data_IF_960622422226
#
_entry.id   IF_960622422226
#
_cell.length_a   1.000
_cell.length_b   1.000
_cell.length_c   1.000
_cell.angle_alpha   90.00
_cell.angle_beta   90.00
_cell.angle_gamma   90.00
#
_symmetry.space_group_name_H-M   'P 1'
#
loop_
_entity.id
_entity.type
_entity.pdbx_description
1 polymer ?
#
# COMPACT_ATOMS: atom_id res chain seq x y z
N UNK A 1 -1.54 34.83 41.00
CA UNK A 1 -0.56 33.63 40.68
C UNK A 1 -1.22 32.37 40.08
N UNK A 2 -2.15 31.71 40.62
CA UNK A 2 -2.67 30.04 40.23
C UNK A 2 -3.05 30.34 39.09
N UNK A 3 -4.06 31.19 38.07
CA UNK A 3 -4.67 31.28 36.95
C UNK A 3 -3.38 30.88 36.03
N UNK A 4 -1.92 31.50 36.49
CA UNK A 4 -1.24 31.32 35.27
C UNK A 4 -0.18 30.22 34.84
N UNK A 5 -0.49 29.35 35.81
CA UNK A 5 0.29 27.96 36.22
C UNK A 5 -0.58 26.69 35.31
N UNK A 6 -2.06 27.65 35.41
CA UNK A 6 -2.40 26.15 34.75
C UNK A 6 -2.86 26.49 33.46
N UNK A 7 -2.35 27.94 32.73
CA UNK A 7 -2.46 27.91 31.48
C UNK A 7 -1.24 27.46 30.29
N UNK A 8 -0.13 27.42 31.38
CA UNK A 8 0.66 27.23 30.57
C UNK A 8 1.21 25.52 31.22
N UNK A 9 0.16 24.54 31.59
CA UNK A 9 -0.03 23.18 32.37
C UNK A 9 -0.80 22.63 30.55
N UNK A 10 -1.62 23.55 30.40
CA UNK A 10 -2.80 23.30 29.55
C UNK A 10 -1.77 23.38 27.51
N UNK A 11 -1.30 24.31 27.70
CA UNK A 11 -0.41 24.42 26.20
C UNK A 11 0.78 23.32 26.35
N UNK A 12 1.28 22.69 27.54
CA UNK A 12 2.47 22.15 27.40
C UNK A 12 1.37 20.93 26.58
N UNK A 13 0.56 20.62 27.51
CA UNK A 13 -0.29 19.02 26.85
C UNK A 13 -0.54 19.38 25.57
N UNK A 14 -0.99 20.04 25.35
CA UNK A 14 -1.91 20.31 23.52
C UNK A 14 -0.16 20.30 22.49
N UNK A 15 0.87 20.78 23.04
CA UNK A 15 2.30 20.32 21.97
C UNK A 15 2.50 19.17 22.05
N UNK A 16 2.48 18.23 22.79
CA UNK A 16 3.26 17.15 23.21
C UNK A 16 1.88 16.45 22.50
N UNK A 17 0.89 16.40 22.46
CA UNK A 17 -0.26 15.26 22.23
C UNK A 17 0.06 16.02 20.22
N UNK A 18 0.15 16.84 20.29
CA UNK A 18 0.35 16.98 18.63
C UNK A 18 1.65 16.82 18.44
N UNK A 19 2.70 16.66 18.63
CA UNK A 19 4.14 16.10 18.41
C UNK A 19 3.87 14.28 18.72
N UNK A 20 3.31 13.84 18.94
CA UNK A 20 2.65 12.08 19.19
C UNK A 20 2.15 11.70 18.17
N UNK A 21 1.11 12.59 17.59
CA UNK A 21 -0.01 12.33 16.66
C UNK A 21 1.00 12.40 15.90
N UNK A 22 1.62 13.63 14.83
CA UNK A 22 2.22 13.59 13.99
C UNK A 22 3.47 12.75 13.69
N UNK A 23 4.09 11.87 14.70
CA UNK A 23 5.19 10.84 14.40
C UNK A 23 4.44 10.04 14.46
N UNK A 24 3.24 9.41 14.90
CA UNK A 24 2.62 8.29 14.66
C UNK A 24 2.67 7.97 13.44
N UNK A 25 1.33 9.08 12.80
CA UNK A 25 1.27 9.44 11.38
C UNK A 25 2.57 9.25 10.47
N UNK A 26 3.74 9.59 10.97
CA UNK A 26 4.66 9.46 9.95
C UNK A 26 5.41 7.64 9.85
N UNK A 27 4.90 7.61 10.98
CA UNK A 27 5.17 5.93 11.50
C UNK A 27 4.77 4.68 9.94
N UNK A 28 3.52 5.55 10.29
CA UNK A 28 2.31 4.45 9.82
C UNK A 28 2.53 4.85 8.09
N UNK A 29 2.64 5.70 7.57
CA UNK A 29 3.74 6.08 6.40
C UNK A 29 4.81 5.34 5.95
N UNK A 30 5.12 5.40 6.43
CA UNK A 30 6.63 4.67 6.69
C UNK A 30 6.63 2.85 6.33
N UNK A 31 5.48 2.91 7.56
CA UNK A 31 5.26 1.01 7.29
C UNK A 31 4.82 0.82 5.94
N UNK A 32 3.10 1.69 5.61
CA UNK A 32 2.23 1.43 4.16
C UNK A 32 3.40 1.37 3.29
N UNK A 33 4.90 2.39 2.99
CA UNK A 33 5.69 2.30 1.95
C UNK A 33 6.49 1.21 1.94
N UNK A 34 6.28 0.39 3.10
CA UNK A 34 7.50 -0.61 3.01
C UNK A 34 7.09 -1.58 2.73
N UNK A 35 5.50 -2.21 2.74
CA UNK A 35 4.81 -2.83 2.71
C UNK A 35 4.62 -2.94 0.92
N UNK A 36 4.21 -1.88 0.14
CA UNK A 36 4.63 -1.47 -1.21
C UNK A 36 6.03 -2.39 -2.00
N UNK A 37 6.71 -1.50 -1.22
CA UNK A 37 8.00 -2.31 -1.26
C UNK A 37 7.99 -3.79 -2.11
N UNK A 38 7.74 -4.54 -0.62
CA UNK A 38 7.58 -5.71 -0.56
C UNK A 38 6.55 -6.21 -1.56
N UNK A 39 5.57 -5.78 -1.76
CA UNK A 39 4.41 -6.03 -2.58
C UNK A 39 5.10 -6.06 -4.22
N UNK A 40 5.61 -4.86 -4.74
CA UNK A 40 6.56 -5.06 -6.18
C UNK A 40 7.28 -6.02 -5.73
N UNK A 41 8.75 -6.24 -5.36
CA UNK A 41 9.33 -6.95 -5.23
C UNK A 41 8.68 -8.52 -4.97
N UNK A 42 7.99 -8.83 -4.82
CA UNK A 42 7.36 -10.19 -4.35
C UNK A 42 6.76 -10.51 -6.12
N UNK A 43 5.89 -9.51 -7.01
CA UNK A 43 5.26 -9.27 -7.80
C UNK A 43 6.46 -9.98 -8.95
N UNK A 44 7.26 -8.80 -8.71
CA UNK A 44 8.63 -8.69 -10.06
C UNK A 44 9.44 -10.29 -10.32
N UNK A 45 9.35 -10.97 -8.73
CA UNK A 45 10.07 -11.97 -8.76
C UNK A 45 8.77 -13.59 -8.98
N UNK A 46 7.52 -13.41 -9.43
CA UNK A 46 7.04 -14.27 -9.72
C UNK A 46 6.54 -14.89 -8.47
N UNK A 47 6.80 -14.27 -6.86
CA UNK A 47 6.85 -14.97 -6.33
C UNK A 47 5.26 -15.09 -5.57
N UNK A 48 4.06 -15.89 -5.66
CA UNK A 48 3.10 -15.47 -5.06
C UNK A 48 2.43 -15.55 -3.94
N UNK A 49 3.66 -16.76 -3.51
CA UNK A 49 3.39 -16.72 -1.64
C UNK A 49 3.85 -15.70 -0.85
N UNK A 50 4.97 -15.05 -1.36
CA UNK A 50 5.61 -13.94 -0.82
C UNK A 50 4.61 -12.53 -1.41
N UNK A 51 4.11 -12.78 -2.24
CA UNK A 51 2.88 -11.70 -2.65
C UNK A 51 1.98 -11.37 -2.26
N UNK A 52 0.93 -12.59 -1.54
CA UNK A 52 0.22 -13.04 -0.68
C UNK A 52 0.40 -12.72 0.81
N UNK A 53 1.58 -13.05 1.12
CA UNK A 53 1.95 -12.26 2.40
C UNK A 53 1.76 -10.68 3.21
N UNK A 54 1.86 -9.90 1.80
CA UNK A 54 1.79 -8.64 1.97
C UNK A 54 0.36 -7.61 1.46
N UNK A 55 -0.55 -8.55 1.35
CA UNK A 55 -2.10 -7.98 1.74
C UNK A 55 -2.62 -8.59 2.76
N UNK A 56 -3.47 -7.78 3.04
CA UNK A 56 -4.12 -7.97 4.53
C UNK A 56 -6.00 -8.74 3.69
N UNK A 57 -6.50 -9.86 4.03
CA UNK A 57 -8.04 -10.38 3.99
C UNK A 57 -9.11 -10.13 4.43
N UNK A 58 -10.02 -9.88 3.76
CA UNK A 58 -10.39 -10.08 2.51
C UNK A 58 -9.46 -9.10 1.32
N UNK A 59 -8.84 -9.45 0.19
CA UNK A 59 -8.48 -8.40 -0.41
C UNK A 59 -9.28 -8.44 -1.55
N UNK A 60 -9.63 -6.96 -2.15
CA UNK A 60 -10.43 -6.00 -3.00
C UNK A 60 -9.63 -5.41 -3.88
N UNK A 61 -9.63 -6.14 -5.37
CA UNK A 61 -9.26 -5.74 -6.46
C UNK A 61 -10.11 -4.90 -7.25
N UNK A 62 -10.05 -3.65 -7.52
CA UNK A 62 -10.88 -2.83 -8.34
C UNK A 62 -9.72 -3.05 -9.73
N UNK A 63 -10.60 -3.40 -11.07
CA UNK A 63 -9.49 -3.73 -12.70
C UNK A 63 -10.24 -3.19 -13.33
N UNK A 64 -10.45 -2.19 -14.20
CA UNK A 64 -10.67 -1.96 -15.53
C UNK A 64 -12.04 -1.85 -15.49
N UNK A 65 -12.86 -1.63 -14.31
CA UNK A 65 -14.60 -1.84 -14.17
C UNK A 65 -15.03 -3.11 -13.53
N UNK A 66 -13.90 -4.07 -13.30
CA UNK A 66 -14.53 -5.25 -12.79
C UNK A 66 -13.72 -5.26 -11.04
N UNK A 67 -14.36 -6.26 -10.07
CA UNK A 67 -14.18 -6.20 -8.97
C UNK A 67 -13.71 -7.87 -8.49
N UNK A 68 -13.01 -7.80 -8.10
CA UNK A 68 -12.18 -9.17 -7.62
C UNK A 68 -12.02 -9.18 -6.04
N UNK A 69 -12.35 -10.18 -5.56
CA UNK A 69 -12.35 -10.38 -3.92
C UNK A 69 -11.71 -11.70 -3.56
N UNK A 70 -10.96 -11.93 -2.94
CA UNK A 70 -9.82 -12.98 -2.69
C UNK A 70 -10.07 -12.73 -0.59
N UNK A 71 -10.85 -13.58 -0.19
CA UNK A 71 -11.68 -14.19 1.23
C UNK A 71 -10.19 -14.13 2.08
N UNK A 72 -9.29 -15.00 1.54
CA UNK A 72 -7.94 -15.35 2.53
C UNK A 72 -7.07 -15.45 1.20
N UNK A 73 -5.98 -15.89 2.10
CA UNK A 73 -4.68 -15.85 1.42
C UNK A 73 -4.79 -17.10 0.32
N UNK A 74 -4.94 -18.37 0.52
CA UNK A 74 -5.07 -19.46 0.05
C UNK A 74 -5.90 -19.55 -1.11
N UNK A 75 -7.23 -18.50 -1.14
CA UNK A 75 -7.59 -18.33 -2.46
C UNK A 75 -6.90 -17.61 -3.01
N UNK A 76 -6.28 -16.34 -2.79
CA UNK A 76 -5.47 -15.61 -3.53
C UNK A 76 -4.36 -16.67 -4.63
N UNK A 77 -3.71 -17.37 -3.59
CA UNK A 77 -2.32 -18.37 -3.98
C UNK A 77 -2.89 -18.82 -5.31
N UNK A 78 -3.89 -19.71 -4.80
CA UNK A 78 -4.69 -20.25 -5.89
C UNK A 78 -5.20 -20.03 -7.28
N UNK A 79 -6.00 -19.06 -6.73
CA UNK A 79 -6.44 -17.74 -8.44
C UNK A 79 -5.59 -17.25 -9.12
N UNK A 80 -4.33 -17.04 -8.58
CA UNK A 80 -3.61 -15.99 -9.18
C UNK A 80 -2.71 -16.47 -10.32
N UNK A 81 -2.88 -15.98 -11.48
CA UNK A 81 -1.98 -16.25 -12.68
C UNK A 81 -1.40 -15.31 -12.96
N UNK A 82 -0.45 -15.19 -13.35
CA UNK A 82 0.40 -14.39 -14.09
C UNK A 82 1.12 -14.31 -15.40
N UNK A 83 0.59 -15.82 -16.27
CA UNK A 83 0.96 -16.19 -17.06
C UNK A 83 0.22 -15.63 -18.35
N UNK A 84 -0.84 -14.86 -18.31
CA UNK A 84 -1.62 -14.08 -18.98
C UNK A 84 -0.35 -12.36 -19.14
N UNK A 85 -0.01 -11.99 -18.48
CA UNK A 85 0.75 -11.12 -18.07
C UNK A 85 2.10 -10.88 -18.50
N UNK A 86 2.84 -12.21 -18.28
CA UNK A 86 3.88 -12.43 -18.85
C UNK A 86 4.06 -12.85 -20.73
N UNK A 87 2.84 -13.27 -21.02
CA UNK A 87 2.94 -13.33 -22.46
C UNK A 87 2.45 -12.14 -23.12
N UNK A 88 2.07 -11.25 -22.43
CA UNK A 88 1.92 -10.00 -23.43
C UNK A 88 3.74 -9.34 -23.30
N UNK A 89 4.83 -9.63 -22.46
CA UNK A 89 5.76 -9.06 -22.93
C UNK A 89 6.22 -8.57 -21.74
N UNK A 90 5.27 -8.47 -20.96
CA UNK A 90 5.81 -8.15 -19.21
C UNK A 90 6.84 -9.14 -18.55
N UNK A 91 8.37 -8.38 -18.38
CA UNK A 91 9.27 -8.69 -17.64
C UNK A 91 9.48 -8.33 -15.93
N UNK A 92 9.37 -7.03 -15.77
CA UNK A 92 8.67 -6.32 -14.34
C UNK A 92 8.04 -5.04 -14.52
N UNK A 93 8.13 -4.27 -13.43
CA UNK A 93 7.50 -3.06 -13.19
C UNK A 93 8.47 -2.50 -11.98
N UNK A 94 8.08 -1.09 -12.03
CA UNK A 94 8.60 0.15 -11.25
C UNK A 94 8.10 1.15 -11.04
N UNK A 95 8.03 1.40 -9.67
CA UNK A 95 7.16 2.34 -8.86
C UNK A 95 7.64 4.29 -9.97
N UNK A 96 6.86 4.61 -10.34
CA UNK A 96 7.31 6.27 -10.56
C UNK A 96 6.72 6.70 -9.97
N UNK A 97 5.81 6.93 -8.73
CA UNK A 97 5.30 7.75 -8.02
C UNK A 97 4.79 7.29 -6.76
N UNK A 98 4.86 7.40 -5.91
CA UNK A 98 3.97 6.91 -4.79
C UNK A 98 3.82 8.05 -3.61
N UNK A 99 2.44 8.42 -3.33
CA UNK A 99 2.00 9.54 -2.25
C UNK A 99 1.08 9.26 -1.62
N UNK A 100 1.45 9.47 -0.48
CA UNK A 100 0.93 9.51 0.75
C UNK A 100 -0.84 10.48 0.54
N UNK A 101 -1.70 9.76 0.54
CA UNK A 101 -2.56 11.00 0.14
C UNK A 101 -3.78 10.89 1.35
N UNK A 102 -3.36 9.85 1.92
CA UNK A 102 -4.40 9.68 3.66
C UNK A 102 -4.09 9.26 4.59
N UNK A 103 -3.79 9.44 5.76
CA UNK A 103 -2.99 8.82 6.71
C UNK A 103 -3.32 8.73 8.11
N UNK A 104 -3.77 7.83 8.85
CA UNK A 104 -4.10 7.59 10.11
C UNK A 104 -3.69 6.52 10.84
N UNK A 105 -3.36 5.78 12.54
CA UNK A 105 -2.56 4.99 12.99
C UNK A 105 -2.86 3.43 12.57
N UNK A 106 -3.90 3.02 11.76
CA UNK A 106 -4.67 1.49 10.97
C UNK A 106 -4.69 2.03 10.02
N UNK A 107 -4.64 2.83 9.12
CA UNK A 107 -4.94 3.05 7.48
C UNK A 107 -4.17 4.05 6.58
N UNK A 108 -3.54 3.82 6.21
CA UNK A 108 -2.51 4.70 4.29
C UNK A 108 -3.12 4.53 3.24
N UNK A 109 -3.75 5.82 2.99
CA UNK A 109 -4.28 5.68 1.18
C UNK A 109 -3.20 6.18 0.64
N UNK A 110 -2.55 5.47 -0.63
CA UNK A 110 -1.21 6.03 -1.40
C UNK A 110 -2.12 6.01 -3.14
N UNK A 111 -1.65 7.03 -3.65
CA UNK A 111 -1.67 7.41 -4.99
C UNK A 111 -0.28 6.82 -5.45
N UNK A 112 -0.68 6.29 -6.47
CA UNK A 112 0.82 5.74 -7.46
C UNK A 112 0.56 5.98 -8.80
N UNK A 113 2.19 5.84 -9.13
CA UNK A 113 1.98 5.67 -11.15
C UNK A 113 3.22 4.39 -11.11
N UNK A 114 2.58 3.59 -11.79
CA UNK A 114 3.72 2.55 -12.29
C UNK A 114 4.29 2.39 -13.64
N UNK A 115 4.93 1.85 -13.84
CA UNK A 115 5.48 1.26 -15.31
C UNK A 115 5.66 -0.57 -15.45
N UNK A 116 5.20 -0.71 -16.57
CA UNK A 116 5.69 -1.82 -17.16
C UNK A 116 6.74 -2.19 -17.82
N UNK A 117 7.76 -3.00 -18.01
CA UNK A 117 8.89 -3.29 -18.75
C UNK A 117 9.08 -4.98 -19.47
N UNK A 118 9.56 -5.18 -20.36
CA UNK A 118 9.75 -5.96 -21.00
C UNK A 118 11.34 -6.37 -20.95
N UNK A 119 11.87 -8.07 -21.38
CA UNK A 119 12.99 -8.19 -20.87
C UNK A 119 14.42 -7.34 -20.83
N UNK A 120 14.05 -6.36 -22.30
CA UNK A 120 14.69 -5.68 -22.58
C UNK A 120 15.16 -4.10 -21.62
N UNK A 121 14.27 -3.35 -20.92
CA UNK A 121 14.35 -2.68 -20.18
C UNK A 121 13.31 -1.54 -21.24
N UNK A 122 12.68 -2.21 -21.99
CA UNK A 122 11.70 -0.76 -22.90
C UNK A 122 10.56 -1.25 -21.82
N UNK A 123 9.77 0.12 -21.84
CA UNK A 123 8.74 0.54 -21.48
C UNK A 123 7.62 0.33 -22.50
N UNK A 124 6.63 -0.83 -21.79
CA UNK A 124 5.36 -1.27 -22.18
C UNK A 124 4.51 -0.21 -22.15
N UNK A 125 4.26 0.18 -21.11
CA UNK A 125 2.89 0.51 -20.12
C UNK A 125 3.23 1.22 -18.82
N UNK A 126 2.42 2.09 -18.63
CA UNK A 126 2.36 3.11 -17.68
C UNK A 126 0.74 3.26 -16.96
N UNK A 127 0.40 3.22 -15.72
CA UNK A 127 -1.14 3.06 -15.19
C UNK A 127 -0.90 3.88 -13.43
N UNK A 128 -2.18 4.09 -13.65
CA UNK A 128 -2.20 5.11 -11.96
C UNK A 128 -3.17 4.04 -11.80
N UNK A 129 -2.90 4.26 -9.76
CA UNK A 129 -3.46 3.54 -9.29
C UNK A 129 -3.21 3.79 -7.98
N UNK A 130 -4.87 3.44 -6.92
CA UNK A 130 -4.69 3.68 -5.56
C UNK A 130 -4.63 2.66 -4.66
N UNK A 131 -4.20 2.51 -3.36
CA UNK A 131 -3.69 1.62 -2.46
C UNK A 131 -4.08 1.79 -1.47
N UNK A 132 -5.00 1.00 -0.66
CA UNK A 132 -5.39 1.13 0.64
C UNK A 132 -4.74 0.12 1.44
N UNK A 133 -3.93 0.77 2.41
CA UNK A 133 -3.12 0.04 3.51
C UNK A 133 -3.39 -0.02 4.56
N UNK A 134 -3.90 -1.23 5.25
CA UNK A 134 -4.04 -1.24 6.72
C UNK A 134 -3.62 -2.07 7.50
N UNK A 135 -3.16 -1.39 9.17
CA UNK A 135 -2.96 -2.20 9.52
C UNK A 135 -4.30 -3.60 10.56
N UNK A 136 -3.82 -4.59 10.74
CA UNK A 136 -4.71 -5.94 11.24
C UNK A 136 -3.43 -6.72 12.21
N UNK A 137 -4.17 -6.83 13.32
CA UNK A 137 -3.58 -8.01 13.53
C UNK A 137 -1.90 -7.46 14.07
N UNK A 138 -1.84 -5.92 14.42
CA UNK A 138 -0.26 -5.39 14.57
C UNK A 138 0.85 -5.88 12.75
N UNK A 139 0.10 -5.96 12.23
CA UNK A 139 0.76 -6.40 10.77
C UNK A 139 -0.22 -5.24 9.46
N UNK A 140 0.80 -4.43 9.08
CA UNK A 140 0.38 -3.91 8.13
C UNK A 140 0.60 -4.76 6.48
N UNK A 141 -1.00 -4.50 5.80
CA UNK A 141 -1.00 -5.25 4.64
C UNK A 141 -1.88 -4.76 4.10
N UNK A 142 -1.93 -4.52 2.29
CA UNK A 142 -3.00 -4.03 1.31
C UNK A 142 -3.96 -5.04 1.40
N UNK A 143 -4.80 -3.70 1.60
CA UNK A 143 -6.28 -4.51 1.84
C UNK A 143 -7.28 -4.23 0.80
N UNK A 144 -7.07 -3.30 -0.11
CA UNK A 144 -7.40 -2.76 -1.52
C UNK A 144 -6.41 -2.35 -2.74
N UNK A 145 -6.98 -1.95 -3.56
CA UNK A 145 -6.50 -1.39 -4.69
C UNK A 145 -7.47 -1.62 -5.86
N UNK A 146 -7.13 -0.12 -6.24
CA UNK A 146 -7.60 0.09 -7.75
C UNK A 146 -6.87 0.43 -8.64
N UNK A 147 -7.23 0.04 -9.67
CA UNK A 147 -5.94 0.11 -11.13
C UNK A 147 -6.42 0.67 -12.11
N UNK A 148 -6.08 1.25 -12.84
CA UNK A 148 -6.54 1.62 -14.72
C UNK A 148 -5.46 0.21 -15.01
N UNK A 149 -4.75 -0.31 -14.40
CA UNK A 149 -3.94 -1.40 -15.32
C UNK A 149 -5.64 -2.93 -16.18
N UNK A 150 -5.55 -3.34 -16.55
CA UNK A 150 -6.11 -4.55 -17.21
C UNK A 150 -6.72 -5.94 -16.25
#
# INVERSE_FOLDING_TARGET
>A
MKHTIMLALLVAMAIDVKVVMADDLSHSSREALSVMDQFLEAFNERDIEAWSKTLNYPHVRFASGQVKVWENRQAFVSETNLQPLIESGWNHSRWLRREVVLSSPLKVHISTSFERYDKDNQAISAYESLYIITRKDNQWGIQARSSLAP
#
